data_IF_157866812912
#
_entry.id   IF_157866812912
#
_cell.length_a   1.000
_cell.length_b   1.000
_cell.length_c   1.000
_cell.angle_alpha   90.00
_cell.angle_beta   90.00
_cell.angle_gamma   90.00
#
_symmetry.space_group_name_H-M   'P 1'
#
loop_
_entity.id
_entity.type
_entity.pdbx_description
1 polymer ?
#
# COMPACT_ATOMS: atom_id res chain seq x y z
N UNK A 1 16.29 36.57 8.65
CA UNK A 1 15.66 37.04 7.52
C UNK A 1 13.73 36.41 6.75
N UNK A 2 13.16 36.99 6.81
CA UNK A 2 11.54 36.47 7.40
C UNK A 2 10.78 36.15 6.18
N UNK A 3 11.39 35.88 4.96
CA UNK A 3 10.67 35.74 3.35
C UNK A 3 10.78 34.01 3.29
N UNK A 4 10.39 33.41 2.23
CA UNK A 4 10.32 31.97 1.66
C UNK A 4 11.99 32.07 1.57
N UNK A 5 12.60 31.02 1.25
CA UNK A 5 13.99 30.59 0.82
C UNK A 5 13.86 30.34 -0.16
N UNK A 6 14.23 30.58 -1.61
CA UNK A 6 13.67 29.72 -2.86
C UNK A 6 14.31 28.41 -2.99
N UNK A 7 15.59 28.06 -2.21
CA UNK A 7 15.70 26.97 -1.69
C UNK A 7 15.38 25.79 -0.92
N UNK A 8 14.41 26.36 -0.04
CA UNK A 8 13.89 25.31 1.04
C UNK A 8 12.63 24.85 0.53
N UNK A 9 12.53 23.73 0.51
CA UNK A 9 10.87 23.23 0.29
C UNK A 9 10.38 22.91 1.44
N UNK A 10 8.73 23.27 1.88
CA UNK A 10 8.08 22.79 2.69
C UNK A 10 6.74 22.27 2.62
N UNK A 11 6.22 21.08 3.27
CA UNK A 11 5.17 20.28 2.50
C UNK A 11 4.58 19.80 3.70
N UNK A 12 3.53 19.84 3.68
CA UNK A 12 2.34 19.82 5.09
C UNK A 12 1.87 18.05 4.94
N UNK A 13 2.08 17.22 5.88
CA UNK A 13 1.85 15.55 6.00
C UNK A 13 1.11 15.53 6.66
N UNK A 14 0.39 14.34 6.94
CA UNK A 14 -0.65 14.00 8.04
C UNK A 14 -0.70 12.69 8.11
N UNK A 15 -1.41 11.81 9.28
CA UNK A 15 -1.00 10.69 9.45
C UNK A 15 -2.63 10.42 10.73
N UNK A 16 -3.10 9.35 10.42
CA UNK A 16 -4.61 9.19 11.84
C UNK A 16 -3.72 8.90 12.81
N UNK A 17 -2.61 8.12 12.44
CA UNK A 17 -1.98 7.67 13.33
C UNK A 17 -1.23 8.77 14.43
N UNK A 18 -0.65 8.42 15.57
CA UNK A 18 0.18 8.90 16.59
C UNK A 18 1.74 8.74 16.46
N UNK A 19 2.70 9.48 16.10
CA UNK A 19 4.22 8.95 16.13
C UNK A 19 4.81 10.05 17.31
N UNK A 20 6.19 9.75 17.21
CA UNK A 20 7.13 10.36 18.14
C UNK A 20 8.35 10.38 17.30
N UNK A 21 9.20 11.43 18.13
CA UNK A 21 10.62 11.82 17.66
C UNK A 21 10.24 12.81 16.31
N UNK A 22 11.36 12.74 15.71
CA UNK A 22 11.51 13.67 14.62
C UNK A 22 12.82 13.07 13.75
N UNK A 23 12.87 13.25 12.87
CA UNK A 23 14.06 12.83 12.05
C UNK A 23 14.70 13.73 11.01
N UNK A 24 15.84 13.97 11.08
CA UNK A 24 16.90 15.04 10.56
C UNK A 24 18.47 14.13 9.70
N UNK A 25 18.27 14.88 8.42
CA UNK A 25 19.28 14.46 7.50
C UNK A 25 19.85 15.54 7.14
N UNK A 26 21.44 15.31 6.38
CA UNK A 26 21.71 16.53 5.35
C UNK A 26 20.64 17.58 4.56
N UNK A 27 20.25 16.73 3.97
CA UNK A 27 19.31 17.07 2.79
C UNK A 27 17.46 17.47 3.03
N UNK A 28 17.17 16.85 4.21
CA UNK A 28 15.77 17.30 4.69
C UNK A 28 15.45 16.77 6.45
N UNK A 29 14.48 17.21 6.88
CA UNK A 29 14.02 17.23 8.02
C UNK A 29 12.39 16.69 8.19
N UNK A 30 12.15 15.62 8.76
CA UNK A 30 10.93 15.40 8.67
C UNK A 30 10.62 15.61 10.63
N UNK A 31 9.73 16.67 10.75
CA UNK A 31 9.38 16.96 12.12
C UNK A 31 7.65 16.84 12.48
N UNK A 32 7.70 17.65 13.71
CA UNK A 32 5.94 17.43 14.02
C UNK A 32 5.68 18.98 13.29
N UNK A 33 4.20 19.08 12.92
CA UNK A 33 4.18 20.68 12.17
C UNK A 33 2.60 20.75 14.00
N UNK A 34 2.97 21.09 14.99
CA UNK A 34 2.62 21.41 16.00
C UNK A 34 1.22 22.84 16.01
N UNK A 35 0.21 22.14 16.19
CA UNK A 35 -0.54 23.14 16.23
C UNK A 35 -0.86 23.91 17.57
N UNK A 36 -1.33 25.17 17.92
CA UNK A 36 -1.10 25.78 18.78
C UNK A 36 -2.24 25.20 19.99
N UNK A 37 -1.36 25.04 21.00
CA UNK A 37 -1.27 24.33 22.53
C UNK A 37 -2.88 24.49 22.99
N UNK A 38 -3.29 23.22 22.92
CA UNK A 38 -4.90 22.71 23.82
C UNK A 38 -5.88 21.84 23.12
N UNK A 39 -5.95 21.20 22.16
CA UNK A 39 -6.40 20.49 21.01
C UNK A 39 -5.42 19.30 20.96
N UNK A 40 -4.75 18.48 22.35
CA UNK A 40 -4.47 17.15 22.43
C UNK A 40 -5.88 16.41 21.75
N UNK A 41 -6.28 16.50 20.26
CA UNK A 41 -7.30 15.57 20.00
C UNK A 41 -6.99 14.08 20.54
N UNK A 42 -7.68 13.49 21.37
CA UNK A 42 -7.76 12.14 21.60
C UNK A 42 -7.73 11.62 20.49
N UNK A 43 -7.01 10.76 20.65
CA UNK A 43 -6.39 9.38 19.87
C UNK A 43 -7.42 8.41 19.49
N UNK A 44 -8.44 8.40 20.13
CA UNK A 44 -9.50 7.12 20.23
C UNK A 44 -10.85 8.28 18.72
N UNK A 45 -10.22 9.70 19.15
CA UNK A 45 -11.25 9.95 17.41
C UNK A 45 -11.16 9.78 16.38
N UNK A 46 -12.18 9.75 15.72
CA UNK A 46 -12.19 9.23 14.42
C UNK A 46 -11.44 10.91 13.28
N UNK A 47 -11.36 11.39 13.99
CA UNK A 47 -10.58 12.69 13.22
C UNK A 47 -9.37 13.16 13.86
N UNK A 48 -8.86 11.96 14.48
CA UNK A 48 -7.41 12.87 15.20
C UNK A 48 -6.42 12.75 14.04
N UNK A 49 -5.51 13.67 14.11
CA UNK A 49 -4.41 13.75 13.09
C UNK A 49 -2.96 13.85 13.86
N UNK A 50 -2.49 13.69 12.95
CA UNK A 50 -0.42 13.87 13.81
C UNK A 50 -0.36 14.37 12.48
N UNK A 51 0.08 16.14 12.32
CA UNK A 51 0.77 16.91 11.45
C UNK A 51 2.14 16.75 11.11
N UNK A 52 3.05 16.91 9.97
CA UNK A 52 4.59 16.31 9.95
C UNK A 52 5.17 17.94 9.18
N UNK A 53 5.87 18.23 9.24
CA UNK A 53 6.17 19.10 8.29
C UNK A 53 7.26 18.42 7.93
N UNK A 54 7.66 18.25 6.54
CA UNK A 54 8.74 17.80 5.80
C UNK A 54 9.08 18.96 4.82
N UNK A 55 10.35 19.11 5.05
CA UNK A 55 11.03 20.56 5.09
C UNK A 55 12.33 19.75 4.42
N UNK A 56 12.89 20.10 2.84
CA UNK A 56 14.14 19.24 2.45
C UNK A 56 15.11 20.80 1.21
N UNK A 57 15.92 20.51 1.04
CA UNK A 57 16.65 21.78 0.28
C UNK A 57 16.31 21.56 -1.23
N UNK A 58 16.70 22.33 -2.29
CA UNK A 58 17.05 22.39 -3.65
C UNK A 58 18.20 23.18 -4.50
N UNK A 59 18.58 22.40 -5.44
CA UNK A 59 19.21 23.20 -6.03
C UNK A 59 19.48 24.55 -6.22
N UNK A 60 20.05 25.54 -6.27
CA UNK A 60 19.01 27.26 -6.96
C UNK A 60 18.55 26.94 -8.23
N UNK A 61 18.00 27.59 -8.69
CA UNK A 61 17.50 27.90 -9.70
C UNK A 61 17.86 29.02 -10.60
N UNK A 62 18.19 28.77 -11.91
CA UNK A 62 18.56 29.46 -13.05
C UNK A 62 17.62 30.31 -13.39
N UNK A 63 17.57 31.78 -12.78
CA UNK A 63 16.88 32.59 -13.47
C UNK A 63 16.71 33.90 -14.47
N UNK A 64 16.84 32.69 -15.49
CA UNK A 64 16.20 33.12 -16.97
C UNK A 64 15.15 33.43 -17.19
N UNK A 65 14.96 34.20 -18.19
CA UNK A 65 13.24 34.24 -18.96
C UNK A 65 12.91 33.44 -19.15
N UNK A 66 11.78 32.93 -19.13
CA UNK A 66 11.08 31.41 -20.03
C UNK A 66 11.26 29.93 -19.20
N UNK A 67 12.25 30.32 -18.16
CA UNK A 67 12.57 29.13 -17.22
C UNK A 67 11.11 29.06 -16.02
N UNK A 68 10.55 27.44 -16.84
CA UNK A 68 9.63 27.25 -15.46
C UNK A 68 9.68 26.88 -13.73
N UNK A 69 9.17 27.35 -12.76
CA UNK A 69 9.34 27.23 -11.76
C UNK A 69 8.99 25.80 -11.17
N UNK A 70 10.30 25.12 -11.20
CA UNK A 70 9.61 23.78 -10.80
C UNK A 70 8.65 23.57 -9.23
N UNK A 71 7.25 22.51 -9.77
CA UNK A 71 6.46 22.06 -8.12
C UNK A 71 7.09 20.90 -7.60
N UNK A 72 7.25 20.90 -6.45
CA UNK A 72 8.16 19.57 -5.82
C UNK A 72 6.63 19.01 -5.07
N UNK A 73 5.53 19.38 -5.58
CA UNK A 73 4.73 18.69 -4.78
C UNK A 73 4.22 17.20 -4.99
N UNK A 74 4.98 16.73 -6.00
CA UNK A 74 5.10 15.15 -5.84
C UNK A 74 5.90 14.32 -5.31
N UNK A 75 6.93 15.45 -4.14
CA UNK A 75 7.77 14.73 -3.45
C UNK A 75 7.01 14.52 -1.92
N UNK A 76 5.96 15.18 -2.02
CA UNK A 76 5.02 15.01 -0.86
C UNK A 76 4.16 13.36 -1.13
N UNK A 77 3.78 13.13 -2.32
CA UNK A 77 3.10 12.27 -2.63
C UNK A 77 3.97 10.83 -2.35
N UNK A 78 4.95 10.87 -3.07
CA UNK A 78 6.16 10.11 -2.99
C UNK A 78 6.55 9.51 -1.34
N UNK A 79 6.61 10.71 -0.57
CA UNK A 79 7.06 10.32 0.66
C UNK A 79 5.93 9.82 1.72
N UNK A 80 4.64 10.51 1.70
CA UNK A 80 3.48 9.69 2.35
C UNK A 80 3.88 8.24 1.66
N UNK A 81 4.05 7.95 0.38
CA UNK A 81 3.75 6.39 0.02
C UNK A 81 4.82 5.45 0.53
N UNK A 82 6.06 6.02 0.75
CA UNK A 82 6.78 5.24 1.51
C UNK A 82 6.91 5.27 2.51
N UNK A 83 6.62 6.40 3.65
CA UNK A 83 6.20 6.35 4.82
C UNK A 83 4.79 5.42 4.97
N UNK A 84 3.40 5.06 4.20
CA UNK A 84 3.00 4.05 4.34
C UNK A 84 3.26 2.89 4.16
N UNK A 85 4.22 2.41 3.27
CA UNK A 85 4.80 1.23 3.12
C UNK A 85 5.32 0.77 4.59
N UNK A 86 6.41 1.65 4.96
CA UNK A 86 7.12 1.16 6.16
C UNK A 86 6.34 1.32 7.07
N UNK A 87 5.61 1.79 7.77
CA UNK A 87 4.45 1.98 8.92
C UNK A 87 3.40 1.43 8.89
N UNK A 88 3.14 1.04 7.28
CA UNK A 88 1.73 0.77 7.14
C UNK A 88 0.60 1.07 7.48
N UNK A 89 0.60 2.12 7.95
CA UNK A 89 -0.25 3.20 8.05
C UNK A 89 -0.61 4.55 6.80
N UNK A 90 -1.86 5.26 7.43
CA UNK A 90 -2.29 6.29 6.09
C UNK A 90 -1.41 7.21 6.19
N UNK A 91 -1.05 7.85 5.23
CA UNK A 91 -0.31 8.78 5.24
C UNK A 91 -1.19 9.80 4.00
N UNK A 92 -1.26 11.56 4.75
CA UNK A 92 -2.23 12.10 3.58
C UNK A 92 -1.12 13.11 3.26
N UNK A 93 -0.46 14.06 2.19
CA UNK A 93 -0.08 15.19 1.85
C UNK A 93 -1.07 16.31 1.51
N UNK A 94 -0.82 17.59 2.18
CA UNK A 94 -1.73 18.71 2.08
C UNK A 94 -1.21 19.47 1.27
N UNK A 95 -0.01 19.44 0.59
CA UNK A 95 0.42 20.62 -0.10
C UNK A 95 1.55 21.35 0.31
N UNK A 96 2.24 22.44 -0.32
CA UNK A 96 3.43 22.85 0.71
C UNK A 96 2.91 23.87 1.39
N UNK A 97 3.91 24.75 2.84
CA UNK A 97 3.45 26.00 2.96
C UNK A 97 4.50 26.97 2.91
N UNK A 98 5.74 26.25 2.15
CA UNK A 98 6.40 27.42 1.33
C UNK A 98 7.27 26.47 0.02
N UNK A 99 6.89 26.68 -0.93
CA UNK A 99 7.63 26.20 -2.05
C UNK A 99 8.09 27.55 -3.00
N UNK A 100 9.49 27.17 -3.66
CA UNK A 100 10.14 28.05 -4.13
C UNK A 100 10.31 29.82 -4.08
N UNK A 101 10.10 30.02 -2.76
CA UNK A 101 10.50 31.42 -2.80
C UNK A 101 8.77 32.07 -2.41
N UNK A 102 7.81 31.29 -2.35
CA UNK A 102 6.82 32.01 -2.23
C UNK A 102 6.09 30.86 -0.74
N UNK A 103 5.01 31.55 -0.38
CA UNK A 103 4.19 30.90 0.68
C UNK A 103 3.05 30.45 0.37
N UNK A 104 2.30 29.34 -0.03
CA UNK A 104 1.53 28.40 -0.02
C UNK A 104 0.41 28.05 0.86
N UNK A 105 -0.99 27.96 0.72
CA UNK A 105 -2.08 27.31 1.63
C UNK A 105 -2.24 25.74 1.98
N UNK A 106 -2.01 25.26 2.50
CA UNK A 106 -2.31 23.68 2.15
C UNK A 106 -3.21 23.14 2.18
N UNK A 107 -4.09 22.80 1.44
CA UNK A 107 -5.53 21.88 1.82
C UNK A 107 -5.94 20.73 2.69
N UNK A 108 -6.29 21.15 3.11
CA UNK A 108 -7.04 20.32 4.52
C UNK A 108 -8.14 19.22 4.87
N UNK A 109 -8.89 19.58 3.48
CA UNK A 109 -10.11 18.69 2.76
C UNK A 109 -9.91 17.20 3.08
N UNK A 110 -8.45 16.58 3.11
CA UNK A 110 -8.39 15.19 3.47
C UNK A 110 -8.20 15.11 4.95
N UNK A 111 -8.05 16.22 5.46
CA UNK A 111 -7.95 15.79 7.32
C UNK A 111 -9.49 15.59 7.89
N UNK A 112 -10.34 16.48 7.39
CA UNK A 112 -11.81 16.06 7.85
C UNK A 112 -12.40 14.62 7.55
N UNK A 113 -11.97 13.50 6.75
CA UNK A 113 -11.74 12.57 6.75
C UNK A 113 -12.16 12.03 7.84
N UNK A 114 -13.38 11.04 8.32
CA UNK A 114 -13.64 10.17 9.59
C UNK A 114 -12.62 8.48 9.31
N UNK A 115 -11.92 8.88 9.94
CA UNK A 115 -10.77 7.11 9.89
C UNK A 115 -11.02 6.67 11.51
N UNK A 116 -11.64 5.39 11.23
CA UNK A 116 -11.71 4.16 12.42
C UNK A 116 -10.83 3.98 12.69
N UNK A 117 -10.23 4.03 14.07
CA UNK A 117 -9.22 3.82 14.53
C UNK A 117 -8.83 2.01 14.99
N UNK A 118 -9.67 1.48 14.39
CA UNK A 118 -9.75 -0.08 14.69
C UNK A 118 -9.45 -0.80 13.93
N UNK A 119 -9.02 0.16 12.45
CA UNK A 119 -8.86 -0.24 11.01
C UNK A 119 -6.97 -0.38 11.25
N UNK A 120 -6.55 -1.77 10.75
CA UNK A 120 -4.87 -1.84 10.97
C UNK A 120 -3.93 -0.53 10.25
N UNK A 121 -4.57 0.06 9.27
CA UNK A 121 -3.67 1.59 8.81
C UNK A 121 -4.09 2.55 9.32
N UNK A 122 -5.09 2.36 10.63
CA UNK A 122 -5.19 3.72 11.30
C UNK A 122 -5.10 4.11 12.53
N UNK A 123 -4.75 5.01 13.30
CA UNK A 123 -4.45 4.61 14.75
C UNK A 123 -2.63 3.65 15.23
N UNK A 124 -2.97 3.93 16.43
CA UNK A 124 -1.29 3.49 16.79
C UNK A 124 -1.20 2.05 17.01
N UNK A 125 -1.90 1.03 16.41
CA UNK A 125 -1.83 -0.47 16.53
C UNK A 125 -0.94 -0.71 15.73
N UNK A 126 0.93 -2.03 15.86
CA UNK A 126 1.43 -1.72 15.39
C UNK A 126 1.35 -3.25 14.49
N UNK A 127 1.25 -2.94 12.69
CA UNK A 127 1.13 -4.17 12.08
C UNK A 127 1.79 -5.27 12.23
N UNK A 128 1.06 -6.56 12.30
CA UNK A 128 1.08 -7.82 12.49
C UNK A 128 2.37 -8.66 11.75
N UNK A 129 2.43 -8.76 10.84
CA UNK A 129 3.70 -8.80 10.24
C UNK A 129 4.68 -8.55 10.22
N UNK A 130 5.13 -6.82 10.42
CA UNK A 130 6.21 -6.06 10.09
C UNK A 130 5.88 -4.63 11.51
N UNK A 131 6.04 -4.96 12.57
CA UNK A 131 5.68 -4.26 13.54
C UNK A 131 6.93 -2.96 13.35
N UNK A 132 6.71 -1.79 12.66
CA UNK A 132 7.51 -0.74 12.89
C UNK A 132 7.45 0.19 14.42
N UNK A 133 7.65 0.59 14.98
CA UNK A 133 7.88 1.49 16.13
C UNK A 133 7.38 2.88 15.41
N UNK A 134 5.96 3.13 16.02
CA UNK A 134 5.66 4.84 15.43
C UNK A 134 6.66 5.56 15.91
N UNK A 135 7.42 5.93 15.30
CA UNK A 135 8.79 6.69 15.81
C UNK A 135 9.88 7.17 14.38
N UNK A 136 9.29 8.43 14.77
CA UNK A 136 9.93 8.69 13.13
C UNK A 136 11.24 8.68 12.90
N UNK A 137 12.19 8.64 13.59
CA UNK A 137 13.76 7.79 13.89
C UNK A 137 13.51 6.23 12.84
N UNK A 138 12.32 5.43 12.54
CA UNK A 138 12.36 4.96 11.68
C UNK A 138 12.68 5.16 10.21
N UNK A 139 12.52 6.21 9.65
CA UNK A 139 12.20 6.39 8.23
C UNK A 139 14.05 6.80 8.05
N UNK A 140 15.00 6.07 9.04
CA UNK A 140 16.35 6.17 8.04
C UNK A 140 16.61 4.88 7.16
N UNK A 141 15.77 3.90 7.72
CA UNK A 141 15.25 2.67 6.99
C UNK A 141 15.27 3.07 5.37
N UNK A 142 14.49 4.39 5.05
CA UNK A 142 14.23 4.42 3.94
C UNK A 142 15.03 5.47 3.00
N UNK A 143 16.02 5.38 3.82
CA UNK A 143 17.39 6.30 3.01
C UNK A 143 17.28 6.00 1.61
N UNK A 144 18.04 4.64 1.51
CA UNK A 144 18.36 3.97 0.23
C UNK A 144 17.42 4.09 -0.81
N UNK A 145 15.78 4.39 -0.64
CA UNK A 145 14.71 4.51 -1.38
C UNK A 145 14.42 5.71 -1.97
N UNK A 146 14.90 6.66 -0.74
CA UNK A 146 15.04 8.11 -1.01
C UNK A 146 15.54 8.27 -1.96
N UNK A 147 17.00 8.56 -1.80
CA UNK A 147 18.10 8.94 -2.56
C UNK A 147 18.46 8.05 -3.87
N UNK A 148 17.66 6.70 -4.29
CA UNK A 148 17.81 6.28 -5.44
C UNK A 148 17.30 6.57 -6.84
N UNK A 149 18.18 7.16 -7.31
CA UNK A 149 18.03 7.81 -8.70
C UNK A 149 17.14 6.43 -9.71
N UNK A 150 15.87 6.95 -9.81
CA UNK A 150 14.39 5.89 -10.25
C UNK A 150 15.25 5.78 -11.77
N UNK A 151 15.92 6.62 -12.71
CA UNK A 151 16.55 6.70 -13.98
C UNK A 151 16.81 5.45 -14.55
N UNK A 152 17.33 4.11 -13.78
CA UNK A 152 18.28 3.33 -14.71
C UNK A 152 17.97 2.08 -14.16
N UNK A 153 16.88 2.45 -12.81
CA UNK A 153 16.47 1.00 -12.12
C UNK A 153 14.65 0.48 -12.35
N UNK A 154 14.94 -0.54 -13.08
CA UNK A 154 13.16 -0.58 -13.15
C UNK A 154 12.54 -1.10 -12.02
N UNK A 155 12.85 -1.85 -10.68
CA UNK A 155 12.53 -2.51 -10.22
C UNK A 155 12.51 -0.98 -9.07
N UNK A 156 13.29 -0.13 -8.77
CA UNK A 156 13.05 0.99 -8.24
C UNK A 156 11.92 1.91 -8.78
N UNK A 157 11.68 2.24 -10.54
CA UNK A 157 10.54 2.41 -10.91
C UNK A 157 9.04 1.82 -10.31
N UNK A 158 9.26 0.80 -10.89
CA UNK A 158 7.86 -0.34 -10.17
C UNK A 158 7.63 0.40 -8.84
N UNK A 159 8.50 0.02 -7.95
CA UNK A 159 8.71 0.02 -6.81
C UNK A 159 7.68 1.14 -6.02
N UNK A 160 8.19 2.26 -6.99
CA UNK A 160 7.67 4.13 -6.78
C UNK A 160 6.20 3.98 -7.06
N UNK A 161 6.18 3.06 -8.07
CA UNK A 161 4.47 3.88 -8.88
C UNK A 161 4.13 2.85 -7.76
N UNK A 162 4.08 1.34 -7.46
CA UNK A 162 3.52 0.15 -6.57
C UNK A 162 3.16 1.15 -4.88
N UNK A 163 4.01 1.85 -4.94
CA UNK A 163 4.17 2.44 -3.41
C UNK A 163 3.20 3.37 -3.36
N UNK A 164 2.74 4.08 -4.72
CA UNK A 164 1.95 5.42 -4.78
C UNK A 164 0.71 4.73 -4.95
N UNK A 165 0.62 3.63 -5.97
CA UNK A 165 -0.89 3.10 -5.62
C UNK A 165 -1.52 2.50 -4.71
N UNK A 166 -0.65 2.03 -3.48
CA UNK A 166 -0.44 1.33 -2.33
C UNK A 166 -1.06 2.79 -1.10
N UNK A 167 -0.74 4.07 -0.89
CA UNK A 167 -0.84 4.86 -0.38
C UNK A 167 -2.20 5.39 -0.70
N UNK A 168 -2.45 5.43 -1.94
CA UNK A 168 -3.95 6.05 -2.56
C UNK A 168 -5.02 4.69 -2.22
N UNK A 169 -4.43 4.03 -1.92
CA UNK A 169 -5.39 2.73 -1.63
C UNK A 169 -5.72 2.70 -0.41
N UNK A 170 -4.76 2.97 0.75
CA UNK A 170 -5.29 3.67 2.09
C UNK A 170 -5.86 4.92 2.51
N UNK A 171 -5.57 5.66 1.55
CA UNK A 171 -6.93 7.15 1.68
C UNK A 171 -8.29 6.87 0.92
N UNK A 172 -8.66 6.00 0.34
CA UNK A 172 -9.32 5.62 -1.00
C UNK A 172 -10.05 5.15 0.06
N UNK A 173 -10.23 3.86 0.76
CA UNK A 173 -10.70 2.68 0.99
C UNK A 173 -12.10 3.35 2.20
N UNK A 174 -11.98 3.91 2.66
CA UNK A 174 -13.26 4.83 3.37
C UNK A 174 -14.03 5.36 3.06
N UNK A 175 -13.74 5.92 1.59
CA UNK A 175 -14.67 6.46 0.86
C UNK A 175 -15.28 5.42 -0.38
N UNK A 176 -14.67 4.93 -0.88
CA UNK A 176 -14.43 3.84 -2.30
C UNK A 176 -13.29 2.44 -1.75
N UNK A 177 -14.21 1.73 -0.80
CA UNK A 177 -13.73 0.18 -0.80
C UNK A 177 -12.81 -0.26 -2.55
N UNK A 178 -13.89 -0.33 -3.26
CA UNK A 178 -13.46 -1.06 -4.75
C UNK A 178 -12.10 -0.71 -5.46
N UNK A 179 -12.54 0.86 -5.81
CA UNK A 179 -10.77 1.37 -6.10
C UNK A 179 -9.79 1.37 -5.09
N UNK A 180 -10.38 1.26 -4.07
CA UNK A 180 -9.29 1.06 -3.20
C UNK A 180 -8.31 -0.08 -3.58
N UNK A 181 -9.08 -1.44 -3.50
CA UNK A 181 -9.01 -3.14 -3.59
C UNK A 181 -8.36 -2.81 -5.42
N UNK A 182 -8.97 -2.26 -6.20
CA UNK A 182 -7.79 -2.13 -7.61
C UNK A 182 -6.64 -1.33 -7.48
N UNK A 183 -6.17 -0.40 -6.81
CA UNK A 183 -5.75 0.39 -6.33
C UNK A 183 -4.14 -0.92 -5.80
N UNK A 184 -4.49 -1.85 -4.95
CA UNK A 184 -3.62 -2.63 -4.22
C UNK A 184 -3.35 -4.10 -5.48
N UNK A 185 -4.42 -4.23 -6.44
CA UNK A 185 -3.98 -4.99 -7.63
C UNK A 185 -3.22 -4.30 -8.75
N UNK A 186 -3.30 -3.27 -8.57
CA UNK A 186 -2.55 -2.64 -9.79
C UNK A 186 -1.16 -2.72 -8.92
N UNK A 187 -0.73 -1.95 -7.54
CA UNK A 187 0.40 -2.13 -7.30
C UNK A 187 1.39 -3.64 -7.51
N UNK A 188 0.64 -4.58 -7.22
CA UNK A 188 0.97 -6.19 -7.34
C UNK A 188 1.31 -6.61 -8.88
N UNK A 189 0.38 -5.77 -9.89
CA UNK A 189 0.60 -5.83 -11.39
C UNK A 189 1.87 -5.22 -11.57
N UNK A 190 2.02 -3.51 -11.21
CA UNK A 190 3.21 -3.15 -11.36
C UNK A 190 4.72 -4.02 -11.05
N UNK A 191 4.62 -4.57 -9.93
CA UNK A 191 6.22 -5.27 -9.25
C UNK A 191 5.91 -6.38 -9.88
N UNK A 192 5.06 -7.18 -10.10
CA UNK A 192 4.77 -8.63 -11.18
C UNK A 192 5.76 -8.38 -12.57
N UNK A 193 5.28 -7.13 -13.62
CA UNK A 193 5.81 -6.53 -14.79
C UNK A 193 7.44 -6.25 -14.76
N UNK A 194 7.72 -6.46 -13.13
CA UNK A 194 9.44 -6.16 -13.53
C UNK A 194 10.26 -6.96 -12.13
N UNK A 195 9.88 -7.65 -11.48
CA UNK A 195 10.25 -8.45 -10.97
C UNK A 195 11.08 -9.82 -11.25
N UNK A 196 12.16 -10.15 -11.12
CA UNK A 196 13.06 -11.39 -11.60
C UNK A 196 12.57 -12.39 -10.95
N UNK A 197 11.19 -13.07 -11.81
CA UNK A 197 11.02 -14.42 -11.16
C UNK A 197 12.14 -15.50 -11.11
N UNK A 198 13.01 -15.15 -10.64
CA UNK A 198 14.18 -16.18 -10.46
C UNK A 198 13.90 -16.63 -9.58
N UNK A 199 13.78 -18.20 -10.01
CA UNK A 199 13.62 -19.20 -9.05
C UNK A 199 12.30 -20.14 -8.82
N UNK A 200 11.28 -19.80 -10.35
CA UNK A 200 9.98 -19.67 -10.50
C UNK A 200 10.14 -20.93 -11.19
N UNK A 201 10.51 -22.34 -10.21
CA UNK A 201 9.42 -23.32 -10.75
C UNK A 201 8.13 -23.40 -10.27
N UNK A 202 7.33 -22.62 -11.05
CA UNK A 202 5.87 -23.03 -11.10
C UNK A 202 5.39 -24.38 -11.45
N UNK A 203 5.56 -24.85 -10.10
CA UNK A 203 4.66 -26.35 -10.07
C UNK A 203 4.48 -26.91 -11.57
N UNK A 204 4.66 -28.19 -12.03
CA UNK A 204 3.72 -28.97 -12.84
C UNK A 204 2.75 -29.01 -13.20
N UNK A 205 1.67 -28.59 -11.89
CA UNK A 205 0.47 -28.56 -12.15
C UNK A 205 -0.15 -27.34 -12.28
N UNK A 206 0.18 -26.39 -12.32
CA UNK A 206 0.24 -25.06 -12.94
C UNK A 206 0.03 -25.05 -14.61
N UNK A 207 1.23 -25.71 -14.73
CA UNK A 207 1.67 -25.74 -16.51
C UNK A 207 0.64 -26.04 -17.08
N UNK A 208 0.35 -27.78 -16.74
CA UNK A 208 -0.76 -28.60 -17.38
C UNK A 208 -2.03 -28.16 -17.33
N UNK A 209 -2.38 -27.61 -16.69
CA UNK A 209 -3.63 -26.95 -16.71
C UNK A 209 -3.87 -25.67 -18.02
N UNK A 210 -2.58 -25.19 -18.50
CA UNK A 210 -2.95 -24.30 -19.13
C UNK A 210 -2.97 -25.07 -20.72
N UNK A 211 -2.01 -26.08 -21.13
CA UNK A 211 -1.54 -26.68 -22.42
C UNK A 211 -2.67 -27.06 -22.78
N UNK A 212 -3.28 -27.29 -22.10
CA UNK A 212 -4.57 -28.31 -22.44
C UNK A 212 -5.83 -27.39 -23.22
N UNK A 213 -6.17 -26.11 -22.80
CA UNK A 213 -6.60 -24.99 -23.55
C UNK A 213 -6.05 -24.65 -24.46
N UNK A 214 -4.86 -24.12 -25.12
CA UNK A 214 -4.07 -23.66 -25.65
C UNK A 214 -4.49 -24.45 -27.23
N UNK A 215 -5.16 -25.75 -27.22
CA UNK A 215 -5.01 -26.68 -28.32
C UNK A 215 -6.06 -26.80 -29.06
N UNK A 216 -7.01 -25.87 -28.61
CA UNK A 216 -8.51 -26.22 -29.06
C UNK A 216 -9.25 -25.60 -30.28
N UNK A 217 -8.94 -24.12 -30.86
CA UNK A 217 -9.63 -23.14 -31.64
C UNK A 217 -8.43 -22.93 -32.41
N UNK A 218 -9.22 -22.34 -33.37
CA UNK A 218 -8.46 -21.26 -34.76
C UNK A 218 -9.70 -19.76 -35.19
N UNK A 219 -8.82 -18.41 -35.46
CA UNK A 219 -8.96 -17.71 -37.02
C UNK A 219 -9.59 -16.39 -36.18
N UNK A 220 -9.64 -15.30 -35.77
CA UNK A 220 -10.42 -14.06 -35.81
C UNK A 220 -10.20 -14.09 -33.89
N UNK A 221 -10.24 -15.30 -33.41
CA UNK A 221 -9.61 -15.59 -32.00
C UNK A 221 -8.29 -14.87 -31.93
N UNK A 222 -7.44 -14.98 -32.75
CA UNK A 222 -5.66 -14.90 -32.67
C UNK A 222 -5.73 -13.27 -31.35
N UNK A 223 -6.36 -12.43 -31.85
CA UNK A 223 -6.25 -11.32 -31.25
C UNK A 223 -6.82 -11.21 -29.42
N UNK A 224 -7.82 -11.82 -29.60
CA UNK A 224 -8.79 -12.05 -28.31
C UNK A 224 -7.67 -13.09 -27.50
N UNK A 225 -6.71 -14.11 -28.36
CA UNK A 225 -6.11 -15.10 -27.46
C UNK A 225 -5.23 -14.48 -26.72
N UNK A 226 -3.88 -13.17 -27.74
CA UNK A 226 -3.02 -12.78 -27.41
C UNK A 226 -3.58 -11.74 -26.39
N UNK A 227 -4.61 -10.90 -26.31
CA UNK A 227 -5.28 -10.04 -24.89
C UNK A 227 -5.80 -11.15 -23.78
N UNK A 228 -6.01 -12.51 -24.06
CA UNK A 228 -6.44 -13.52 -23.31
C UNK A 228 -5.02 -13.81 -22.54
N UNK A 229 -4.18 -14.49 -23.25
CA UNK A 229 -2.56 -14.45 -23.29
C UNK A 229 -1.60 -13.92 -22.46
N UNK A 230 -1.83 -12.41 -22.62
CA UNK A 230 -1.47 -11.55 -21.81
C UNK A 230 -1.85 -11.26 -20.49
N UNK A 231 -3.26 -11.52 -20.40
CA UNK A 231 -3.89 -11.39 -19.25
C UNK A 231 -3.76 -12.45 -17.99
N UNK A 232 -3.90 -13.89 -19.03
CA UNK A 232 -3.47 -15.17 -17.97
C UNK A 232 -1.74 -14.48 -17.79
N UNK A 233 -1.19 -14.11 -18.33
CA UNK A 233 0.37 -14.09 -18.02
C UNK A 233 0.90 -13.17 -17.03
N UNK A 234 -0.41 -12.01 -17.00
CA UNK A 234 -0.35 -10.91 -15.74
C UNK A 234 -0.97 -11.82 -14.43
N UNK A 235 -2.02 -12.34 -14.56
CA UNK A 235 -2.54 -12.94 -13.71
C UNK A 235 -1.70 -14.24 -12.86
N UNK A 236 -0.96 -14.83 -14.10
CA UNK A 236 0.17 -15.90 -13.29
C UNK A 236 0.98 -14.71 -12.48
N UNK A 237 1.51 -13.70 -13.41
CA UNK A 237 2.49 -13.02 -12.35
C UNK A 237 2.45 -12.48 -11.23
N UNK A 238 0.70 -12.09 -11.12
CA UNK A 238 0.38 -11.24 -9.92
C UNK A 238 0.36 -12.67 -8.93
N UNK A 239 -0.42 -13.99 -8.96
CA UNK A 239 -0.44 -14.93 -8.53
C UNK A 239 1.06 -14.82 -7.85
N UNK A 240 1.88 -15.33 -8.67
CA UNK A 240 3.31 -16.11 -8.53
C UNK A 240 4.24 -15.02 -7.43
N UNK A 241 4.40 -13.62 -7.88
CA UNK A 241 4.54 -12.48 -7.07
C UNK A 241 4.01 -12.36 -5.67
N UNK A 242 2.81 -12.45 -5.40
CA UNK A 242 2.69 -12.88 -4.20
C UNK A 242 2.78 -14.01 -3.39
N UNK A 243 2.57 -15.09 -3.84
CA UNK A 243 3.06 -16.77 -3.21
C UNK A 243 4.61 -16.83 -2.86
N UNK A 244 5.87 -16.29 -3.56
CA UNK A 244 7.03 -15.80 -3.68
C UNK A 244 7.66 -15.37 -2.70
N UNK A 245 6.65 -14.18 -2.07
CA UNK A 245 7.05 -13.19 -1.48
C UNK A 245 6.67 -13.62 0.13
N UNK A 246 5.44 -14.39 0.27
CA UNK A 246 4.87 -14.99 1.45
C UNK A 246 5.41 -16.06 2.06
N UNK A 247 5.70 -15.73 3.44
CA UNK A 247 6.38 -17.02 4.00
C UNK A 247 5.43 -17.59 4.60
N UNK A 248 5.45 -19.03 5.47
CA UNK A 248 4.28 -19.99 6.15
C UNK A 248 4.54 -18.97 7.72
N UNK A 249 5.62 -18.24 8.02
CA UNK A 249 5.04 -17.14 8.85
C UNK A 249 3.88 -16.31 8.88
N UNK A 250 3.92 -15.48 7.52
CA UNK A 250 2.79 -14.74 7.11
C UNK A 250 1.19 -15.41 7.66
N UNK A 251 0.80 -16.77 7.19
CA UNK A 251 -0.56 -17.11 7.97
C UNK A 251 -0.45 -17.66 9.23
N UNK A 252 0.61 -17.53 10.06
CA UNK A 252 0.43 -17.73 11.34
C UNK A 252 0.28 -16.32 11.93
N UNK A 253 -0.27 -14.65 11.26
CA UNK A 253 -0.27 -13.96 11.86
C UNK A 253 -1.40 -13.11 11.57
N UNK A 254 -2.27 -13.07 11.87
CA UNK A 254 -3.76 -11.99 11.39
C UNK A 254 -4.22 -10.82 11.68
N UNK A 255 -4.34 -10.01 10.94
CA UNK A 255 -5.02 -8.51 11.34
C UNK A 255 -6.88 -8.99 11.94
N UNK A 256 -7.33 -10.11 11.02
CA UNK A 256 -8.70 -10.27 11.90
C UNK A 256 -8.59 -10.95 12.99
N UNK A 257 -9.67 -10.51 13.93
CA UNK A 257 -10.22 -10.49 15.25
C UNK A 257 -10.80 -11.97 15.43
N UNK A 258 -11.02 -12.34 14.01
CA UNK A 258 -11.56 -13.97 14.58
C UNK A 258 -10.57 -14.87 13.71
N UNK A 259 -10.26 -16.20 13.79
CA UNK A 259 -9.34 -17.05 13.07
C UNK A 259 -10.29 -17.76 11.74
N UNK A 260 -11.18 -17.70 11.71
CA UNK A 260 -12.22 -17.97 10.29
C UNK A 260 -12.26 -17.13 9.47
N UNK A 261 -11.90 -15.46 9.62
CA UNK A 261 -11.90 -14.42 9.12
C UNK A 261 -10.47 -14.42 8.86
N UNK A 262 -9.10 -15.03 9.18
CA UNK A 262 -8.01 -14.93 8.55
C UNK A 262 -7.81 -15.54 7.24
N UNK A 263 -6.52 -15.30 6.49
CA UNK A 263 -5.93 -15.51 5.34
C UNK A 263 -5.29 -17.15 5.60
N UNK A 264 -5.58 -18.31 4.94
CA UNK A 264 -5.05 -19.66 5.15
C UNK A 264 -4.23 -19.82 4.40
N UNK A 265 -3.40 -20.83 4.65
CA UNK A 265 -2.12 -21.30 3.47
C UNK A 265 -2.86 -22.33 2.56
N UNK A 266 -3.47 -23.43 3.31
CA UNK A 266 -4.39 -24.31 2.06
C UNK A 266 -5.09 -23.60 1.30
N UNK A 267 -5.86 -22.45 1.56
CA UNK A 267 -6.89 -21.27 0.55
C UNK A 267 -6.33 -21.12 -0.67
N UNK A 268 -4.92 -20.34 0.01
CA UNK A 268 -4.00 -19.03 -0.46
C UNK A 268 -4.09 -18.99 -2.00
N UNK A 269 -3.43 -20.05 -2.85
CA UNK A 269 -3.03 -19.93 -4.11
C UNK A 269 -4.93 -19.70 -4.90
N UNK A 270 -5.67 -19.72 -4.47
CA UNK A 270 -6.87 -19.85 -4.81
C UNK A 270 -7.80 -18.56 -4.51
N UNK A 271 -7.30 -17.76 -3.44
CA UNK A 271 -7.61 -16.50 -2.59
C UNK A 271 -6.82 -15.57 -3.52
N UNK A 272 -5.33 -15.63 -3.59
CA UNK A 272 -4.65 -14.63 -4.70
C UNK A 272 -5.37 -14.88 -5.88
N UNK A 273 -5.70 -15.84 -6.62
CA UNK A 273 -6.00 -15.89 -7.87
C UNK A 273 -7.77 -15.07 -7.92
N UNK A 274 -8.23 -15.33 -6.94
CA UNK A 274 -9.81 -14.50 -7.21
C UNK A 274 -9.90 -13.54 -7.11
N UNK A 275 -9.03 -12.50 -6.27
CA UNK A 275 -8.73 -11.17 -6.22
C UNK A 275 -8.66 -10.35 -7.48
N UNK A 276 -7.67 -11.23 -7.86
CA UNK A 276 -7.38 -10.78 -9.71
C UNK A 276 -8.53 -11.31 -11.07
N UNK A 277 -9.19 -12.62 -10.27
CA UNK A 277 -10.83 -12.59 -10.82
C UNK A 277 -11.61 -11.50 -10.74
N UNK A 278 -11.86 -11.13 -9.62
CA UNK A 278 -12.92 -10.33 -9.36
C UNK A 278 -12.57 -8.77 -9.87
N UNK A 279 -10.94 -8.17 -9.96
CA UNK A 279 -10.46 -7.06 -11.19
C UNK A 279 -10.69 -7.23 -12.61
N UNK A 280 -11.04 -8.33 -13.35
CA UNK A 280 -10.85 -8.72 -15.00
C UNK A 280 -12.20 -8.74 -14.74
N UNK A 281 -13.55 -9.32 -13.33
CA UNK A 281 -14.29 -8.83 -13.93
C UNK A 281 -15.28 -7.18 -13.87
N UNK A 282 -14.89 -6.76 -12.72
CA UNK A 282 -15.09 -5.26 -12.54
C UNK A 282 -14.47 -4.85 -13.90
N UNK A 283 -13.29 -4.73 -14.93
CA UNK A 283 -13.16 -4.04 -15.95
C UNK A 283 -13.61 -4.79 -17.42
N UNK A 284 -14.19 -5.80 -17.52
CA UNK A 284 -14.91 -6.40 -18.02
C UNK A 284 -16.23 -6.70 -18.28
N UNK A 285 -16.68 -6.70 -17.20
CA UNK A 285 -18.55 -6.89 -17.09
C UNK A 285 -18.73 -5.69 -16.08
N UNK A 286 -18.06 -5.00 -15.55
CA UNK A 286 -18.96 -4.03 -15.00
C UNK A 286 -19.89 -4.00 -13.38
N UNK A 287 -18.59 -5.46 -12.64
CA UNK A 287 -19.41 -5.85 -11.78
C UNK A 287 -18.72 -5.35 -10.62
N UNK A 288 -19.50 -4.80 -9.87
CA UNK A 288 -19.54 -4.03 -8.38
C UNK A 288 -19.19 -5.03 -7.88
N UNK A 289 -18.14 -4.68 -6.73
CA UNK A 289 -17.57 -5.29 -5.39
C UNK A 289 -18.59 -5.51 -4.60
N UNK A 290 -19.12 -4.05 -4.95
CA UNK A 290 -19.59 -3.70 -3.18
C UNK A 290 -19.05 -3.80 -1.79
N UNK A 291 -19.86 -3.74 -1.05
CA UNK A 291 -19.03 -4.01 0.59
C UNK A 291 -18.44 -5.22 0.68
N UNK A 292 -18.76 -6.55 -0.26
CA UNK A 292 -18.51 -7.83 0.33
C UNK A 292 -16.82 -7.16 0.49
N UNK A 293 -16.08 -6.66 -0.01
CA UNK A 293 -14.71 -6.83 -0.07
C UNK A 293 -13.84 -5.72 0.36
N UNK A 294 -15.13 -4.49 1.44
CA UNK A 294 -14.54 -3.63 2.08
C UNK A 294 -14.33 -3.81 3.34
N UNK A 295 -13.52 -3.37 4.41
CA UNK A 295 -13.03 -3.46 5.69
C UNK A 295 -14.50 -3.78 6.51
N UNK A 296 -14.67 -4.94 7.59
CA UNK A 296 -15.58 -5.06 8.27
C UNK A 296 -15.44 -5.10 9.61
N UNK A 297 -16.03 -4.74 10.86
CA UNK A 297 -15.89 -5.01 12.10
C UNK A 297 -14.55 -5.85 12.42
N UNK A 298 -14.36 -6.61 11.94
CA UNK A 298 -13.21 -7.93 12.48
C UNK A 298 -12.29 -7.93 11.43
N UNK A 299 -12.25 -6.96 11.18
CA UNK A 299 -11.05 -7.02 10.24
C UNK A 299 -10.55 -8.30 10.17
N UNK A 300 -11.93 -8.97 8.86
CA UNK A 300 -11.79 -10.20 8.28
C UNK A 300 -10.86 -9.95 7.02
N UNK A 301 -9.66 -10.59 7.01
CA UNK A 301 -8.94 -10.85 5.83
C UNK A 301 -9.42 -11.57 4.74
N UNK A 302 -10.77 -12.79 4.81
CA UNK A 302 -11.06 -12.74 3.65
C UNK A 302 -12.76 -12.93 3.46
N UNK A 303 -13.39 -13.03 2.20
CA UNK A 303 -15.04 -12.36 2.39
C UNK A 303 -16.03 -13.45 3.08
N UNK A 304 -16.50 -12.99 4.16
CA UNK A 304 -17.57 -13.33 5.04
C UNK A 304 -18.81 -13.66 4.04
N UNK A 305 -19.22 -14.30 2.73
CA UNK A 305 -20.44 -14.54 2.20
C UNK A 305 -20.57 -13.71 0.33
N UNK A 306 -20.96 -13.54 0.12
CA UNK A 306 -21.36 -13.08 -1.50
C UNK A 306 -22.57 -12.65 -1.51
N UNK A 307 -22.73 -11.29 -2.64
CA UNK A 307 -23.94 -11.22 -2.94
C UNK A 307 -25.05 -12.36 -3.47
N UNK A 308 -26.75 -12.26 -3.19
CA UNK A 308 -27.24 -13.39 -3.46
C UNK A 308 -27.63 -13.29 -4.94
N UNK A 309 -27.65 -12.26 -5.44
CA UNK A 309 -28.06 -12.12 -7.10
C UNK A 309 -26.72 -12.21 -8.08
N UNK A 310 -26.28 -12.91 -7.77
CA UNK A 310 -24.92 -13.18 -8.74
C UNK A 310 -24.85 -14.56 -9.22
N UNK A 311 -24.70 -14.55 -10.27
CA UNK A 311 -24.32 -15.86 -10.74
C UNK A 311 -23.06 -16.91 -10.05
N UNK A 312 -23.40 -18.25 -10.69
CA UNK A 312 -22.53 -19.26 -9.54
C UNK A 312 -21.12 -18.96 -9.40
N UNK A 313 -20.87 -18.57 -10.71
CA UNK A 313 -19.36 -18.39 -10.85
C UNK A 313 -18.32 -17.17 -10.34
N UNK A 314 -19.62 -16.25 -10.20
CA UNK A 314 -19.11 -14.75 -9.28
C UNK A 314 -19.41 -14.81 -8.38
N UNK A 315 -20.25 -15.44 -7.82
CA UNK A 315 -20.32 -15.97 -6.36
C UNK A 315 -19.21 -16.53 -5.54
N UNK A 316 -18.87 -17.79 -6.43
CA UNK A 316 -17.70 -18.34 -6.02
C UNK A 316 -16.16 -17.61 -6.21
N UNK A 317 -16.29 -16.99 -6.99
CA UNK A 317 -14.64 -15.74 -6.95
C UNK A 317 -14.70 -14.92 -5.84
N UNK A 318 -16.25 -14.41 -5.23
CA UNK A 318 -15.91 -13.35 -4.18
C UNK A 318 -15.83 -14.30 -2.79
N UNK A 319 -16.56 -15.15 -2.60
CA UNK A 319 -16.10 -16.53 -1.79
C UNK A 319 -14.92 -16.79 -1.32
N UNK A 320 -14.41 -16.41 -2.34
CA UNK A 320 -12.46 -16.87 -2.24
C UNK A 320 -11.35 -15.89 -2.29
N UNK A 321 -12.01 -14.68 -2.60
CA UNK A 321 -11.46 -13.41 -2.61
C UNK A 321 -11.14 -12.76 -1.53
N UNK A 322 -9.92 -12.26 -0.87
CA UNK A 322 -9.22 -11.76 0.10
C UNK A 322 -10.21 -10.37 0.03
N UNK A 323 -10.43 -9.66 1.34
CA UNK A 323 -10.96 -8.64 1.55
C UNK A 323 -10.26 -7.49 1.38
N UNK A 324 -10.59 -6.09 1.63
CA UNK A 324 -9.21 -5.12 1.59
C UNK A 324 -8.01 -5.19 2.49
N UNK A 325 -8.89 -5.88 3.76
CA UNK A 325 -7.89 -5.59 4.91
C UNK A 325 -6.82 -7.01 4.06
N UNK A 326 -7.18 -8.15 4.20
CA UNK A 326 -6.33 -9.40 3.38
C UNK A 326 -5.40 -9.07 2.06
N UNK A 327 -5.80 -8.44 1.24
CA UNK A 327 -5.17 -7.63 -0.01
C UNK A 327 -4.35 -6.85 0.57
N UNK A 328 -4.67 -5.83 0.90
CA UNK A 328 -3.74 -5.14 1.48
C UNK A 328 -2.52 -5.39 2.37
N UNK A 329 -2.52 -6.42 3.37
CA UNK A 329 -1.19 -7.08 4.20
C UNK A 329 -0.88 -7.70 3.08
N UNK A 330 -1.28 -8.49 2.39
CA UNK A 330 -0.44 -9.18 1.11
C UNK A 330 0.76 -8.04 0.16
N UNK A 331 -0.58 -7.20 -0.35
CA UNK A 331 0.28 -5.85 -0.81
C UNK A 331 1.80 -5.27 -0.46
N UNK A 332 1.73 -4.91 0.89
CA UNK A 332 2.52 -4.51 1.85
C UNK A 332 3.20 -5.44 2.00
N UNK A 333 3.56 -6.86 2.72
CA UNK A 333 4.50 -7.76 2.67
C UNK A 333 5.35 -7.72 1.38
N UNK A 334 4.78 -7.77 0.25
CA UNK A 334 4.89 -7.69 -1.43
C UNK A 334 5.94 -6.47 -1.01
N UNK A 335 5.63 -5.70 -1.18
CA UNK A 335 6.10 -4.28 -0.75
C UNK A 335 7.28 -3.93 -0.37
N UNK A 336 7.50 -4.18 1.04
CA UNK A 336 8.45 -4.45 1.83
C UNK A 336 9.25 -5.08 1.58
N UNK A 337 9.27 -6.51 0.60
CA UNK A 337 10.04 -7.41 0.50
C UNK A 337 10.99 -6.69 -1.24
N UNK A 338 9.93 -6.36 -1.18
CA UNK A 338 10.57 -5.50 -2.84
C UNK A 338 11.85 -4.19 -2.23
N UNK A 339 11.41 -3.88 -1.29
CA UNK A 339 12.19 -2.35 -0.60
C UNK A 339 13.51 -3.18 -0.30
N UNK A 340 13.36 -4.06 0.22
CA UNK A 340 14.65 -4.70 1.18
C UNK A 340 15.92 -4.88 0.17
N UNK A 341 15.02 -5.73 -1.13
CA UNK A 341 16.14 -5.85 -2.21
C UNK A 341 16.74 -4.61 -3.25
N UNK A 342 15.97 -3.17 -2.82
CA UNK A 342 16.60 -2.13 -2.97
C UNK A 342 17.26 -1.77 -2.07
N UNK A 343 17.68 -2.38 -1.05
CA UNK A 343 18.60 -1.18 0.44
C UNK A 343 17.47 -0.90 1.07
N UNK A 344 16.38 -1.26 1.18
CA UNK A 344 15.75 -0.78 2.42
C UNK A 344 15.94 -1.87 3.64
N UNK A 345 16.30 -1.26 5.04
CA UNK A 345 16.73 -2.27 6.03
C UNK A 345 15.67 -2.33 6.85
N UNK A 346 14.56 -3.97 6.30
CA UNK A 346 13.48 -4.31 6.75
C UNK A 346 14.05 -5.29 8.06
N UNK A 347 12.98 -4.51 9.31
CA UNK A 347 12.71 -5.36 10.32
C UNK A 347 12.61 -7.03 10.45
N UNK A 348 13.19 -7.56 11.29
CA UNK A 348 12.80 -8.87 11.15
C UNK A 348 11.36 -9.06 11.80
N UNK A 349 10.41 -9.89 11.71
CA UNK A 349 9.06 -9.71 12.38
C UNK A 349 9.78 -10.90 13.81
N UNK A 350 9.56 -10.19 15.08
CA UNK A 350 9.60 -10.99 16.10
C UNK A 350 8.60 -11.77 16.43
N UNK A 351 9.77 -12.87 16.59
CA UNK A 351 9.16 -14.66 16.77
C UNK A 351 8.78 -15.24 18.03
N UNK A 352 8.73 -13.79 19.22
CA UNK A 352 8.77 -13.74 20.06
C UNK A 352 7.65 -13.48 20.97
N UNK A 353 6.56 -13.03 20.45
CA UNK A 353 5.83 -12.05 21.08
C UNK A 353 4.19 -12.86 20.86
N UNK A 354 4.17 -14.09 21.22
CA UNK A 354 2.87 -15.31 22.14
C UNK A 354 3.34 -16.11 22.99
N UNK A 355 3.51 -15.17 24.29
CA UNK A 355 3.47 -16.22 25.44
C UNK A 355 2.68 -15.08 26.70
N UNK A 356 2.85 -14.08 26.89
CA UNK A 356 2.82 -13.45 27.80
C UNK A 356 1.44 -12.17 27.80
N UNK A 357 0.42 -13.05 27.64
CA UNK A 357 -0.85 -12.07 28.10
C UNK A 357 -1.77 -13.24 28.47
N UNK A 358 -1.46 -14.32 29.36
CA UNK A 358 -2.47 -15.12 30.08
C UNK A 358 -2.83 -15.40 31.12
N UNK A 359 -1.97 -14.24 32.02
CA UNK A 359 -2.66 -14.69 33.60
C UNK A 359 -2.16 -12.96 34.03
N UNK A 360 -3.09 -12.59 33.73
CA UNK A 360 -3.65 -11.37 35.04
C UNK A 360 -4.94 -10.96 34.96
N UNK A 361 -5.84 -12.25 35.19
CA UNK A 361 -7.26 -11.70 36.08
C UNK A 361 -7.47 -13.33 36.38
N UNK A 362 -7.25 -13.30 37.74
CA UNK A 362 -7.74 -14.03 38.46
C UNK A 362 -7.80 -13.39 39.67
#
# INVERSE_FOLDING_TARGET
MLRPAETVQKLLLSSPARYIAEYEEEDFVLTHAWGRAGARHDEASPLYRTYFMLSFATPALDKRAGVMIPNFSPTGDRFCALLAVLFGKRFDHHGAVEMSGSFEVPNLASAEEICDPRRPYHGAKLRVDYPVPLDLREVQRLEALIHIPAVNNKLAMAFNTAALFYGRALRTVGRDPEIAYLHLITACERLAEVAPLSGIELEAEVRTAFERIENELSGGDRVTRLFRGRMRQLRRRFAGLITTHLDDAFFKRSEADTSWGALRKDKFPKTALAAYDLRSRFIHTGLAFGNTIAPDYQNSETANGAPSDLDKESRNIFLRAPTFIGLERMTRLVLLKCAGELGMVVPEPDHTGSIEQEHRND
#
